data_IF_632687936544
#
_entry.id   IF_632687936544
#
_cell.length_a   1.000
_cell.length_b   1.000
_cell.length_c   1.000
_cell.angle_alpha   90.00
_cell.angle_beta   90.00
_cell.angle_gamma   90.00
#
_symmetry.space_group_name_H-M   'P 1'
#
loop_
_entity.id
_entity.type
_entity.pdbx_description
1 polymer ?
#
# COMPACT_ATOMS: atom_id res chain seq x y z
N UNK A 1 -29.44 55.53 15.30
CA UNK A 1 -29.92 54.50 14.35
C UNK A 1 -30.00 53.12 14.67
N UNK A 2 -31.57 52.80 15.13
CA UNK A 2 -32.01 51.59 15.92
C UNK A 2 -31.94 50.85 14.82
N UNK A 3 -31.42 49.24 14.59
CA UNK A 3 -31.46 48.37 13.88
C UNK A 3 -32.69 48.00 14.06
N UNK A 4 -33.46 47.36 13.21
CA UNK A 4 -34.91 47.38 13.01
C UNK A 4 -35.17 45.42 13.41
N UNK A 5 -36.05 45.12 13.92
CA UNK A 5 -36.42 43.81 14.54
C UNK A 5 -35.82 43.21 13.06
N UNK A 6 -36.92 43.42 12.19
CA UNK A 6 -36.63 42.56 11.40
C UNK A 6 -35.09 41.93 10.64
N UNK A 7 -34.61 43.01 10.60
CA UNK A 7 -32.63 42.99 10.61
C UNK A 7 -31.96 41.91 11.52
N UNK A 8 -32.73 41.98 12.45
CA UNK A 8 -31.81 41.44 13.94
C UNK A 8 -32.24 39.50 13.64
N UNK A 9 -33.22 39.17 13.10
CA UNK A 9 -34.29 37.64 12.47
C UNK A 9 -33.20 37.81 11.43
N UNK A 10 -33.43 38.60 10.13
CA UNK A 10 -32.27 37.81 9.20
C UNK A 10 -31.24 37.41 9.55
N UNK A 11 -30.20 38.31 10.46
CA UNK A 11 -28.59 38.23 10.68
C UNK A 11 -28.92 37.28 11.99
N UNK A 12 -29.51 36.64 12.69
CA UNK A 12 -29.83 35.55 13.83
C UNK A 12 -30.16 34.12 12.77
N UNK A 13 -30.96 34.18 11.91
CA UNK A 13 -31.62 32.77 10.74
C UNK A 13 -30.01 32.96 9.88
N UNK A 14 -29.36 33.13 9.36
CA UNK A 14 -28.13 33.64 8.99
C UNK A 14 -27.10 32.83 9.40
N UNK A 15 -27.05 33.19 10.76
CA UNK A 15 -25.72 32.71 11.33
C UNK A 15 -25.77 30.99 12.26
N UNK A 16 -27.56 31.12 12.36
CA UNK A 16 -27.31 29.56 12.80
C UNK A 16 -27.61 28.56 11.21
N UNK A 17 -27.96 29.34 9.96
CA UNK A 17 -27.74 28.46 8.94
C UNK A 17 -26.01 28.06 8.54
N UNK A 18 -25.28 29.06 8.83
CA UNK A 18 -23.45 29.13 8.43
C UNK A 18 -23.32 28.42 9.83
N UNK A 19 -23.42 28.15 10.67
CA UNK A 19 -23.15 26.70 11.99
C UNK A 19 -23.62 26.21 11.92
N UNK A 20 -24.84 25.93 11.40
CA UNK A 20 -25.72 24.27 10.49
C UNK A 20 -24.75 23.62 9.57
N UNK A 21 -24.02 24.67 8.46
CA UNK A 21 -23.72 24.65 7.12
C UNK A 21 -22.23 23.86 8.00
N UNK A 22 -21.59 24.41 8.72
CA UNK A 22 -20.15 24.05 9.15
C UNK A 22 -20.26 22.70 9.70
N UNK A 23 -21.06 22.54 10.78
CA UNK A 23 -21.47 21.58 11.49
C UNK A 23 -21.64 20.57 10.25
N UNK A 24 -22.47 20.42 9.38
CA UNK A 24 -22.97 19.02 8.70
C UNK A 24 -21.78 19.41 7.37
N UNK A 25 -20.52 20.11 6.84
CA UNK A 25 -19.66 19.52 6.53
C UNK A 25 -18.43 19.18 7.15
N UNK A 26 -18.15 19.54 7.98
CA UNK A 26 -17.17 18.95 9.59
C UNK A 26 -17.93 17.21 9.59
N UNK A 27 -19.01 16.48 9.70
CA UNK A 27 -19.70 15.61 9.60
C UNK A 27 -19.39 15.00 8.04
N UNK A 28 -19.84 15.45 7.18
CA UNK A 28 -19.44 15.03 5.45
C UNK A 28 -18.05 14.57 5.49
N UNK A 29 -16.89 15.49 5.57
CA UNK A 29 -15.75 15.57 5.61
C UNK A 29 -14.98 15.75 6.51
N UNK A 30 -14.54 14.56 7.17
CA UNK A 30 -13.83 14.88 8.42
C UNK A 30 -12.17 14.69 8.09
N UNK A 31 -11.59 15.50 8.73
CA UNK A 31 -10.15 15.96 8.42
C UNK A 31 -9.60 14.56 8.36
N UNK A 32 -8.46 14.60 7.62
CA UNK A 32 -7.64 13.73 7.34
C UNK A 32 -7.00 13.07 8.67
N UNK A 33 -6.71 11.68 8.76
CA UNK A 33 -6.33 11.06 9.69
C UNK A 33 -4.71 11.86 9.98
N UNK A 34 -4.13 12.08 11.12
CA UNK A 34 -3.00 12.24 11.34
C UNK A 34 -2.02 11.33 11.57
N UNK A 35 -2.50 10.33 11.70
CA UNK A 35 -1.47 8.94 12.03
C UNK A 35 -1.89 7.90 10.74
N UNK A 36 -1.13 7.49 9.89
CA UNK A 36 -1.06 6.39 9.46
C UNK A 36 -0.32 5.31 9.80
N UNK A 37 -0.69 4.03 9.90
CA UNK A 37 -0.16 2.62 9.93
C UNK A 37 0.18 2.14 8.27
N UNK A 38 1.70 1.76 8.35
CA UNK A 38 2.23 1.84 7.64
C UNK A 38 2.96 0.28 7.27
N UNK A 39 3.01 -0.79 6.47
CA UNK A 39 3.51 -1.54 6.14
C UNK A 39 4.79 -2.10 5.30
N UNK A 40 5.97 -1.74 5.83
CA UNK A 40 6.63 -1.86 5.06
C UNK A 40 7.15 -3.14 4.29
N UNK A 41 8.92 -3.53 4.87
CA UNK A 41 9.06 -5.12 4.90
C UNK A 41 10.46 -5.09 5.57
N UNK A 42 11.13 -5.96 5.59
CA UNK A 42 12.45 -6.38 6.42
C UNK A 42 13.19 -5.18 7.06
N UNK A 43 14.02 -4.94 7.77
CA UNK A 43 14.94 -4.25 8.58
C UNK A 43 16.30 -4.00 7.30
N UNK A 44 16.30 -2.60 6.75
CA UNK A 44 17.39 -2.21 6.00
C UNK A 44 16.72 -2.89 5.20
N UNK A 45 15.97 -3.46 4.42
CA UNK A 45 15.05 -3.60 2.72
C UNK A 45 15.24 -2.40 1.97
N UNK A 46 14.76 -2.84 0.86
CA UNK A 46 14.27 -1.62 0.26
C UNK A 46 13.24 -0.83 0.58
N UNK A 47 12.27 -1.52 1.14
CA UNK A 47 10.36 -1.03 1.26
C UNK A 47 10.89 -0.75 2.38
N UNK A 48 11.92 -0.68 3.58
CA UNK A 48 12.38 0.12 5.10
C UNK A 48 12.48 0.96 4.91
N UNK A 49 13.87 1.01 3.80
CA UNK A 49 14.16 2.75 3.76
C UNK A 49 13.38 3.62 2.79
N UNK A 50 12.54 2.78 2.20
CA UNK A 50 11.43 4.05 1.20
C UNK A 50 10.41 4.54 2.59
N UNK A 51 10.23 3.56 3.34
CA UNK A 51 8.86 4.16 4.18
C UNK A 51 9.53 4.95 5.27
N UNK A 52 10.64 5.11 5.64
CA UNK A 52 11.68 6.07 6.40
C UNK A 52 11.66 7.58 5.06
N UNK A 53 12.20 7.17 3.89
CA UNK A 53 11.75 8.68 3.18
C UNK A 53 10.56 9.27 3.32
N UNK A 54 9.54 8.35 3.23
CA UNK A 54 7.90 8.73 3.67
C UNK A 54 7.43 9.23 5.11
N UNK A 55 8.12 8.68 5.63
CA UNK A 55 7.89 8.83 7.47
C UNK A 55 8.49 10.53 7.58
N UNK A 56 9.47 10.79 7.08
CA UNK A 56 10.21 12.34 6.96
C UNK A 56 8.96 13.45 6.08
N UNK A 57 8.84 12.57 5.27
CA UNK A 57 7.97 13.68 3.94
C UNK A 57 6.62 13.58 4.52
N UNK A 58 6.07 12.87 5.68
CA UNK A 58 4.46 13.13 5.76
C UNK A 58 4.74 14.41 7.20
N UNK A 59 5.69 14.07 7.60
CA UNK A 59 5.73 14.77 9.38
C UNK A 59 5.86 15.78 8.59
N UNK A 60 6.38 15.88 7.72
CA UNK A 60 6.59 18.01 7.46
C UNK A 60 4.98 18.53 7.01
N UNK A 61 4.26 17.76 6.85
CA UNK A 61 2.20 17.73 6.68
C UNK A 61 2.04 17.64 7.84
N UNK A 62 2.43 17.80 9.12
CA UNK A 62 1.43 16.99 9.91
C UNK A 62 0.86 15.57 10.65
N UNK A 63 1.79 14.95 9.52
CA UNK A 63 1.03 13.70 9.85
C UNK A 63 2.26 12.60 10.23
N UNK A 64 1.58 11.79 11.20
CA UNK A 64 2.51 11.13 12.01
C UNK A 64 2.36 9.42 11.10
N UNK A 65 3.55 8.99 10.62
CA UNK A 65 3.60 7.74 9.82
C UNK A 65 4.04 6.48 10.84
N UNK A 66 3.38 5.74 11.11
CA UNK A 66 3.54 4.78 12.12
C UNK A 66 4.40 3.17 11.09
N UNK A 67 5.39 3.16 10.98
CA UNK A 67 6.14 2.52 10.26
C UNK A 67 6.14 1.00 10.57
N UNK A 68 5.62 -0.06 10.02
CA UNK A 68 5.34 -1.75 10.68
C UNK A 68 6.68 -2.24 9.73
N UNK A 69 7.35 -2.72 10.63
CA UNK A 69 8.30 -3.58 9.60
C UNK A 69 8.04 -5.13 9.35
N UNK A 70 7.87 -6.11 8.55
CA UNK A 70 7.24 -6.90 7.88
C UNK A 70 8.41 -7.87 7.58
N UNK A 71 7.93 -9.42 7.17
CA UNK A 71 8.69 -10.65 6.30
C UNK A 71 8.39 -9.94 4.99
N UNK A 72 7.74 -8.89 4.35
CA UNK A 72 7.32 -9.06 2.76
C UNK A 72 6.06 -8.67 2.64
N UNK A 73 6.08 -8.93 1.25
CA UNK A 73 4.49 -8.86 0.51
C UNK A 73 3.38 -9.17 0.66
N UNK A 74 3.40 -10.18 1.12
CA UNK A 74 2.40 -10.85 1.46
C UNK A 74 1.92 -10.92 3.42
N UNK A 75 2.93 -10.56 4.18
CA UNK A 75 2.55 -9.87 5.18
C UNK A 75 1.44 -8.96 5.41
N UNK A 76 2.37 -7.79 4.63
CA UNK A 76 1.70 -6.41 4.28
C UNK A 76 0.21 -6.28 3.37
N UNK A 77 0.02 -7.66 2.74
CA UNK A 77 -1.49 -7.94 2.14
C UNK A 77 -2.41 -8.13 3.08
N UNK A 78 -1.56 -9.51 3.85
CA UNK A 78 -2.34 -9.71 5.25
C UNK A 78 -3.01 -8.52 6.25
N UNK A 79 -1.78 -7.89 6.52
CA UNK A 79 -2.04 -6.49 7.50
C UNK A 79 -3.30 -5.21 7.00
N UNK A 80 -2.83 -5.33 5.49
CA UNK A 80 -4.25 -4.71 4.59
C UNK A 80 -5.42 -5.41 4.48
N UNK A 81 -5.62 -6.02 4.52
CA UNK A 81 -6.70 -7.18 4.56
C UNK A 81 -7.69 -6.95 5.52
N UNK A 82 -6.75 -7.17 6.97
CA UNK A 82 -7.16 -7.05 8.21
C UNK A 82 -7.48 -5.75 8.63
N UNK A 83 -7.05 -4.73 8.04
CA UNK A 83 -7.35 -3.31 8.54
C UNK A 83 -6.49 -2.92 9.46
N UNK A 84 -5.18 -3.33 9.75
CA UNK A 84 -4.00 -2.94 10.81
C UNK A 84 -3.27 -2.06 10.72
N UNK A 85 -2.97 -1.85 9.24
CA UNK A 85 -2.64 -1.27 8.49
C UNK A 85 -3.72 -0.27 7.58
N UNK A 86 -2.94 1.08 7.05
CA UNK A 86 -3.86 1.76 6.04
C UNK A 86 -3.34 1.88 4.69
N UNK A 87 -1.88 1.38 5.34
CA UNK A 87 -1.16 1.28 3.51
C UNK A 87 0.06 0.33 3.48
N UNK A 88 0.30 -0.14 2.16
CA UNK A 88 2.07 -0.75 2.63
C UNK A 88 2.19 -0.40 1.43
N UNK A 89 3.68 -0.90 1.38
CA UNK A 89 4.61 -1.34 -0.26
C UNK A 89 4.17 -2.96 -0.50
N UNK A 90 3.64 -3.28 -1.52
CA UNK A 90 3.65 -4.58 -2.26
C UNK A 90 3.90 -5.04 -3.87
N UNK A 91 4.86 -6.01 -3.49
CA UNK A 91 5.51 -6.32 -5.20
C UNK A 91 4.27 -6.38 -6.04
N UNK A 92 4.93 -5.88 -7.25
CA UNK A 92 3.77 -5.91 -8.18
C UNK A 92 3.53 -7.68 -8.70
N UNK A 93 2.42 -8.00 -8.64
CA UNK A 93 2.00 -9.31 -9.10
C UNK A 93 1.51 -10.02 -8.32
N UNK A 94 2.35 -9.42 -6.73
CA UNK A 94 1.82 -10.47 -5.77
C UNK A 94 0.19 -10.48 -5.39
N UNK A 95 -0.51 -9.30 -5.85
CA UNK A 95 -1.84 -9.40 -5.15
C UNK A 95 -2.85 -10.32 -5.57
N UNK A 96 -4.12 -11.32 -5.16
CA UNK A 96 -4.75 -11.92 -6.01
C UNK A 96 -6.11 -11.34 -6.27
N UNK A 97 -7.04 -11.81 -6.79
CA UNK A 97 -7.88 -11.27 -7.87
C UNK A 97 -8.60 -10.75 -6.84
N UNK A 98 -8.96 -11.82 -5.79
CA UNK A 98 -10.06 -10.94 -4.50
C UNK A 98 -9.57 -9.99 -3.87
N UNK A 99 -8.50 -9.56 -3.61
CA UNK A 99 -8.37 -8.28 -3.35
C UNK A 99 -8.61 -6.67 -4.06
N UNK A 100 -8.96 -7.11 -5.60
CA UNK A 100 -9.54 -5.59 -6.58
C UNK A 100 -10.55 -5.36 -6.43
N UNK A 101 -11.35 -5.79 -5.52
CA UNK A 101 -12.52 -5.11 -4.80
C UNK A 101 -12.05 -4.49 -3.66
N UNK A 102 -10.98 -4.63 -2.62
CA UNK A 102 -11.49 -4.36 -1.02
C UNK A 102 -9.55 -3.60 -1.42
N UNK A 103 -8.66 -3.63 -1.79
CA UNK A 103 -7.37 -2.71 -2.40
C UNK A 103 -7.41 -1.72 -3.46
N UNK A 104 -6.78 -1.03 -3.04
CA UNK A 104 -6.53 0.33 -4.18
C UNK A 104 -5.27 0.45 -4.22
N UNK A 105 -4.77 0.00 -5.23
CA UNK A 105 -3.73 1.07 -5.39
C UNK A 105 -3.29 2.27 -5.76
N UNK A 106 -2.49 2.88 -5.20
CA UNK A 106 -2.03 4.26 -5.37
C UNK A 106 -1.02 4.55 -6.37
N UNK A 107 -0.54 3.58 -6.68
CA UNK A 107 0.35 3.47 -7.68
C UNK A 107 2.03 2.95 -7.62
N UNK A 108 2.78 2.98 -8.44
CA UNK A 108 4.43 2.63 -8.09
C UNK A 108 5.21 3.49 -7.63
N UNK A 109 5.89 2.74 -6.93
CA UNK A 109 7.46 3.45 -6.03
C UNK A 109 8.08 3.37 -6.89
N UNK A 110 8.58 1.70 -7.19
CA UNK A 110 9.90 1.91 -8.00
C UNK A 110 9.93 0.22 -8.59
N UNK A 111 10.67 0.14 -10.00
CA UNK A 111 10.77 -1.21 -10.50
C UNK A 111 11.61 -1.96 -9.55
N UNK A 112 10.69 -3.51 -9.47
CA UNK A 112 10.95 -4.86 -9.19
C UNK A 112 11.04 -5.47 -10.25
N UNK A 113 12.49 -5.98 -11.00
CA UNK A 113 12.53 -6.95 -11.85
C UNK A 113 12.94 -8.48 -10.83
N UNK A 114 11.89 -9.06 -11.64
CA UNK A 114 12.19 -10.41 -11.21
C UNK A 114 13.61 -11.06 -11.78
N UNK A 115 14.41 -11.56 -11.08
CA UNK A 115 16.11 -11.77 -11.51
C UNK A 115 16.12 -13.34 -11.48
N UNK A 116 16.23 -14.54 -12.71
CA UNK A 116 16.36 -15.62 -12.36
C UNK A 116 17.41 -16.07 -12.58
N UNK A 117 18.18 -17.04 -11.28
CA UNK A 117 19.72 -17.11 -11.72
C UNK A 117 19.88 -18.75 -11.50
N UNK A 118 20.44 -18.93 -12.52
CA UNK A 118 21.28 -20.89 -13.04
C UNK A 118 22.11 -21.29 -12.35
N UNK A 119 22.72 -22.15 -12.12
CA UNK A 119 24.31 -23.14 -12.45
C UNK A 119 24.28 -22.88 -13.39
N UNK A 120 25.76 -22.52 -14.10
CA UNK A 120 26.17 -22.57 -14.93
C UNK A 120 26.59 -24.44 -15.32
N UNK A 121 26.61 -25.08 -16.59
CA UNK A 121 26.32 -26.37 -16.24
C UNK A 121 25.09 -27.13 -15.81
N UNK A 122 24.10 -26.83 -15.58
CA UNK A 122 23.07 -27.42 -15.02
C UNK A 122 22.34 -27.60 -16.57
N UNK A 123 21.74 -29.03 -16.65
CA UNK A 123 21.13 -29.67 -18.21
C UNK A 123 19.96 -28.75 -18.70
N UNK A 124 19.97 -27.36 -18.22
CA UNK A 124 18.98 -26.65 -18.16
C UNK A 124 19.34 -24.97 -19.15
N UNK A 125 19.05 -24.97 -20.33
CA UNK A 125 19.17 -24.16 -20.97
C UNK A 125 19.80 -23.54 -21.85
N UNK A 126 19.75 -23.49 -23.31
CA UNK A 126 20.27 -22.22 -23.88
C UNK A 126 19.12 -20.90 -23.42
N UNK A 127 19.82 -19.87 -22.97
CA UNK A 127 19.55 -18.79 -22.34
C UNK A 127 18.12 -18.03 -23.13
N UNK A 128 18.34 -18.14 -24.75
CA UNK A 128 17.09 -18.14 -25.74
C UNK A 128 15.96 -18.69 -25.41
N UNK A 129 15.96 -19.30 -24.72
CA UNK A 129 14.57 -20.83 -24.30
C UNK A 129 14.03 -20.15 -22.98
N UNK A 130 14.40 -19.83 -22.49
CA UNK A 130 13.59 -19.46 -20.85
C UNK A 130 12.30 -19.67 -21.20
N UNK A 131 11.83 -21.02 -20.83
CA UNK A 131 10.67 -21.80 -20.67
C UNK A 131 10.34 -22.46 -19.30
N UNK A 132 9.45 -21.48 -18.53
CA UNK A 132 8.96 -22.15 -17.42
C UNK A 132 8.86 -23.46 -16.74
N UNK A 133 8.44 -24.12 -17.62
CA UNK A 133 7.68 -25.70 -17.49
C UNK A 133 8.91 -26.53 -17.76
N UNK A 134 10.37 -25.93 -18.23
CA UNK A 134 11.84 -26.66 -18.35
C UNK A 134 12.04 -26.54 -16.23
N UNK A 135 11.05 -25.93 -15.93
CA UNK A 135 11.84 -25.82 -13.94
C UNK A 135 10.85 -26.91 -13.41
N UNK A 136 10.18 -27.68 -14.32
CA UNK A 136 9.79 -28.99 -13.40
C UNK A 136 10.51 -30.00 -13.27
N UNK A 137 10.36 -30.65 -11.48
CA UNK A 137 10.93 -31.19 -10.81
C UNK A 137 12.73 -30.57 -10.51
N UNK A 138 12.89 -29.26 -10.42
CA UNK A 138 13.91 -28.70 -10.46
C UNK A 138 13.95 -28.17 -8.63
N UNK A 139 14.89 -27.84 -8.10
CA UNK A 139 15.12 -26.96 -6.92
C UNK A 139 15.11 -25.67 -6.86
N UNK A 140 14.11 -24.70 -6.30
CA UNK A 140 13.75 -23.25 -6.77
C UNK A 140 14.31 -22.78 -5.55
N UNK A 141 14.93 -21.63 -5.25
CA UNK A 141 15.47 -21.16 -4.08
C UNK A 141 14.76 -19.23 -4.93
N UNK A 142 13.23 -19.26 -3.86
CA UNK A 142 12.61 -17.97 -4.52
C UNK A 142 11.92 -17.39 -2.97
N UNK A 143 12.85 -17.47 -2.28
CA UNK A 143 12.96 -16.53 -1.18
C UNK A 143 11.55 -17.20 0.37
N UNK A 144 11.65 -16.52 1.35
CA UNK A 144 10.68 -16.47 2.30
C UNK A 144 9.37 -16.74 2.02
N UNK A 145 8.52 -17.83 2.31
CA UNK A 145 6.90 -18.17 2.22
C UNK A 145 6.26 -16.46 2.26
N UNK A 146 6.34 -15.58 2.33
CA UNK A 146 5.95 -14.45 2.98
C UNK A 146 6.35 -13.12 1.76
N UNK A 147 7.62 -13.73 1.32
CA UNK A 147 8.41 -12.85 0.47
C UNK A 147 7.74 -12.46 -0.85
N UNK A 148 7.46 -11.24 -1.51
CA UNK A 148 6.91 -11.37 -2.92
C UNK A 148 7.43 -11.27 -4.06
N UNK A 149 8.99 -11.95 -3.85
CA UNK A 149 9.59 -12.78 -4.82
C UNK A 149 8.90 -13.98 -4.80
N UNK A 150 8.76 -14.79 -3.85
CA UNK A 150 8.06 -15.66 -3.37
C UNK A 150 6.91 -15.78 -4.40
N UNK A 151 5.68 -15.21 -3.77
CA UNK A 151 4.60 -15.10 -4.84
C UNK A 151 4.42 -14.87 -5.84
N UNK A 152 4.69 -14.43 -6.28
CA UNK A 152 5.35 -13.97 -7.98
C UNK A 152 5.97 -15.25 -8.29
N UNK A 153 6.90 -16.00 -7.89
CA UNK A 153 7.50 -17.35 -8.61
C UNK A 153 6.54 -17.93 -8.48
N UNK A 154 5.94 -18.36 -7.50
CA UNK A 154 4.53 -19.38 -6.99
C UNK A 154 3.51 -19.40 -8.05
N UNK A 155 3.17 -17.76 -8.12
CA UNK A 155 1.70 -17.70 -9.55
C UNK A 155 2.63 -18.04 -11.22
N UNK A 156 3.94 -17.56 -11.47
CA UNK A 156 4.63 -17.33 -12.40
C UNK A 156 4.55 -19.33 -12.88
N UNK A 157 4.90 -20.20 -11.77
CA UNK A 157 5.00 -22.22 -11.94
C UNK A 157 3.67 -22.45 -11.87
N UNK A 158 2.79 -21.85 -11.47
CA UNK A 158 0.95 -22.58 -11.55
C UNK A 158 0.75 -22.00 -12.48
N UNK A 159 0.51 -20.84 -13.41
CA UNK A 159 0.27 -20.38 -14.37
C UNK A 159 0.83 -21.01 -15.77
N UNK A 160 1.81 -22.01 -15.56
CA UNK A 160 2.86 -22.51 -16.89
C UNK A 160 2.99 -24.44 -16.31
#
# INVERSE_FOLDING_TARGET
MSISKSALTYVGITLVAIIVSFLLFRFIAPPPPKEVSFASGSTGGAYAQTALEYQAFFAEEDVTLNVVNTTGSGDNLDLLRTGNVQAAIVQGGATLPEDENELQSLGTVFYEPLWVFFRDGADVMNIDDLDLRNFSNMRIAAGSETSGTRLLADRMLAEN
#
